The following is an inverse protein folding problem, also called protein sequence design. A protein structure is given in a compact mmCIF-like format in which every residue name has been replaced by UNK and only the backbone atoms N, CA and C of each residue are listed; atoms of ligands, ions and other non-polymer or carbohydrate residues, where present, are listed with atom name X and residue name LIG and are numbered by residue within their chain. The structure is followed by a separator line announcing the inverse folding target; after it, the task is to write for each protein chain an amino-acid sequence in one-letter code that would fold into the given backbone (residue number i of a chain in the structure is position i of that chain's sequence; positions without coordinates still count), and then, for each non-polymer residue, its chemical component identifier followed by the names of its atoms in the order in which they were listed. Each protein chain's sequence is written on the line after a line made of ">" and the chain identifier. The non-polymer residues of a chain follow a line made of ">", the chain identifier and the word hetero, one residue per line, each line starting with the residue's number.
data_IF_996566239562
#
_entry.id   IF_996566239562
#
_cell.length_a   1.000
_cell.length_b   1.000
_cell.length_c   1.000
_cell.angle_alpha   90.00
_cell.angle_beta   90.00
_cell.angle_gamma   90.00
#
_symmetry.space_group_name_H-M   'P 1'
#
loop_
_entity.id
_entity.type
_entity.pdbx_description
1 polymer ?
#
# COMPACT_ATOMS: atom_id res chain seq x y z
N UNK A 1 -7.84 -7.00 1.53
CA UNK A 1 -9.37 -5.61 0.93
C UNK A 1 -8.53 -4.78 -0.15
N UNK A 2 -9.20 -4.58 -1.25
CA UNK A 2 -8.04 -4.28 -2.57
C UNK A 2 -9.16 -2.69 -2.63
N UNK A 3 -8.54 -1.60 -3.23
CA UNK A 3 -8.35 -0.23 -3.13
C UNK A 3 -7.57 0.26 -4.44
N UNK A 4 -8.49 0.78 -5.27
CA UNK A 4 -7.81 1.43 -6.73
C UNK A 4 -8.52 2.92 -6.66
N UNK A 5 -6.94 3.62 -6.58
CA UNK A 5 -7.35 4.85 -6.94
C UNK A 5 -6.57 5.65 -8.20
N UNK A 6 -7.83 6.44 -8.74
CA UNK A 6 -7.09 6.88 -10.58
C UNK A 6 -6.68 8.51 -9.72
N UNK A 7 -5.42 8.84 -10.31
CA UNK A 7 -4.83 9.68 -10.87
C UNK A 7 -4.72 10.45 -11.78
N UNK A 8 -5.29 11.97 -12.41
CA UNK A 8 -4.65 12.15 -13.54
C UNK A 8 -3.74 12.69 -14.57
N UNK A 9 -3.16 12.64 -14.82
CA UNK A 9 -1.75 13.57 -15.43
C UNK A 9 -1.78 14.72 -14.76
N UNK A 10 -0.17 15.20 -13.81
CA UNK A 10 0.00 16.91 -13.25
C UNK A 10 1.35 16.46 -13.54
N UNK A 11 1.34 17.79 -13.86
CA UNK A 11 2.71 18.52 -14.27
C UNK A 11 3.11 17.54 -15.45
N UNK A 12 4.69 17.74 -15.97
CA UNK A 12 5.32 17.49 -16.76
C UNK A 12 6.56 16.75 -16.13
N UNK A 13 6.20 15.81 -14.96
CA UNK A 13 7.42 14.68 -14.14
C UNK A 13 7.08 13.64 -14.61
N UNK A 14 8.18 12.89 -14.81
CA UNK A 14 8.44 11.59 -16.16
C UNK A 14 7.60 10.81 -15.11
N UNK A 15 7.45 9.44 -15.60
CA UNK A 15 6.77 7.98 -14.92
C UNK A 15 7.95 7.32 -13.74
N UNK A 16 9.42 7.95 -14.35
CA UNK A 16 10.34 7.35 -13.30
C UNK A 16 10.55 8.10 -12.41
N UNK A 17 10.47 9.50 -12.62
CA UNK A 17 10.74 10.29 -11.13
C UNK A 17 9.75 10.26 -10.18
N UNK A 18 8.12 10.22 -11.19
CA UNK A 18 6.91 10.07 -9.97
C UNK A 18 7.04 8.41 -9.13
N UNK A 19 8.02 7.20 -9.38
CA UNK A 19 8.09 6.28 -9.17
C UNK A 19 8.83 6.07 -7.87
N UNK A 20 9.77 6.86 -8.52
CA UNK A 20 11.17 7.80 -6.92
C UNK A 20 10.53 8.22 -5.92
N UNK A 21 9.38 8.92 -6.29
CA UNK A 21 8.76 9.81 -5.36
C UNK A 21 7.73 9.40 -4.58
N UNK A 22 7.31 7.60 -5.02
CA UNK A 22 6.09 7.11 -4.56
C UNK A 22 6.68 6.09 -3.63
N UNK A 23 7.91 5.90 -4.30
CA UNK A 23 8.87 4.71 -3.01
C UNK A 23 9.31 5.49 -2.50
N UNK A 24 9.78 6.87 -2.08
CA UNK A 24 10.40 7.33 -1.38
C UNK A 24 9.03 7.33 0.18
N UNK A 25 8.09 8.55 -0.67
CA UNK A 25 6.89 8.64 0.36
C UNK A 25 6.53 7.08 1.10
N UNK A 26 6.40 6.12 -0.03
CA UNK A 26 5.75 4.87 0.82
C UNK A 26 6.85 4.25 2.09
N UNK A 27 8.55 4.21 1.84
CA UNK A 27 9.18 4.00 2.93
C UNK A 27 9.03 4.61 4.06
N UNK A 28 9.00 6.17 3.80
CA UNK A 28 8.73 7.21 4.79
C UNK A 28 7.80 6.92 5.56
N UNK A 29 5.47 6.95 4.71
CA UNK A 29 4.95 6.51 5.81
C UNK A 29 4.85 5.05 6.00
N UNK A 30 5.68 4.07 5.76
CA UNK A 30 5.91 2.81 6.99
C UNK A 30 6.79 2.76 7.90
N UNK A 31 7.38 3.77 8.39
CA UNK A 31 7.79 4.16 9.27
C UNK A 31 7.10 4.40 10.28
N UNK A 32 5.65 5.40 10.35
CA UNK A 32 4.75 5.40 10.94
C UNK A 32 3.63 4.58 11.19
N UNK A 33 3.01 3.76 9.84
CA UNK A 33 3.05 2.39 9.56
C UNK A 33 3.42 0.59 9.66
N UNK A 34 4.52 0.66 10.77
CA UNK A 34 5.41 -0.23 10.53
C UNK A 34 4.84 -1.56 11.15
N UNK A 35 3.63 -1.87 11.47
CA UNK A 35 2.96 -3.70 11.15
C UNK A 35 2.85 -3.94 9.58
N UNK A 36 2.41 -2.64 8.92
CA UNK A 36 2.20 -3.10 7.16
C UNK A 36 3.87 -3.62 6.85
N UNK A 37 4.80 -3.20 7.31
CA UNK A 37 5.85 -3.76 6.37
C UNK A 37 6.40 -5.13 7.03
N UNK A 38 5.51 -5.53 7.89
CA UNK A 38 6.11 -7.41 8.67
C UNK A 38 5.04 -8.42 7.65
N UNK A 39 4.92 -9.28 8.91
CA UNK A 39 4.31 -10.59 7.56
C UNK A 39 3.15 -11.27 8.89
N UNK A 40 2.24 -11.29 8.25
CA UNK A 40 1.03 -12.06 9.38
C UNK A 40 1.83 -13.48 9.21
N UNK A 41 1.93 -13.96 10.67
CA UNK A 41 2.20 -15.70 11.56
C UNK A 41 0.78 -16.36 11.54
N UNK A 42 1.00 -17.77 11.59
CA UNK A 42 -0.86 -18.46 11.74
C UNK A 42 -1.92 -17.91 11.87
N UNK A 43 -2.02 -16.40 11.23
CA UNK A 43 -3.18 -15.64 11.36
C UNK A 43 -3.59 -15.08 13.11
N UNK A 44 -2.32 -15.49 13.57
CA UNK A 44 -3.06 -15.05 15.27
C UNK A 44 -2.08 -13.64 15.66
N UNK A 45 -0.98 -12.97 14.78
CA UNK A 45 0.18 -12.34 14.99
C UNK A 45 0.69 -11.74 13.68
N UNK A 46 1.01 -10.24 13.80
CA UNK A 46 2.09 -9.42 12.99
C UNK A 46 3.61 -9.46 13.59
N UNK A 47 4.26 -10.23 12.74
CA UNK A 47 6.03 -10.37 12.79
C UNK A 47 6.28 -8.84 12.51
N UNK A 48 6.20 -8.02 13.10
CA UNK A 48 6.96 -6.32 12.59
C UNK A 48 8.47 -6.90 12.25
N UNK A 49 8.81 -7.54 11.22
CA UNK A 49 9.92 -8.00 11.04
C UNK A 49 10.92 -6.93 9.80
N UNK A 50 9.89 -6.15 9.41
CA UNK A 50 10.29 -4.90 8.72
C UNK A 50 11.18 -5.42 6.69
N UNK A 51 10.80 -6.39 6.74
CA UNK A 51 10.84 -7.09 5.24
C UNK A 51 10.16 -6.62 4.22
N UNK A 52 9.20 -5.22 4.65
CA UNK A 52 8.55 -4.57 3.88
C UNK A 52 7.43 -4.69 3.05
N UNK A 53 7.03 -4.59 1.81
CA UNK A 53 5.90 -4.50 1.34
C UNK A 53 6.17 -4.40 -0.08
N UNK A 54 5.77 -4.99 -1.12
CA UNK A 54 5.82 -5.37 -2.39
C UNK A 54 5.27 -4.46 -3.38
N UNK A 55 6.35 -3.75 -3.92
CA UNK A 55 5.87 -2.72 -4.66
C UNK A 55 5.44 -2.89 -6.35
N UNK A 56 4.73 -2.73 -6.88
CA UNK A 56 4.79 -3.38 -8.50
C UNK A 56 4.65 -1.50 -9.12
N UNK A 57 5.41 -2.02 -10.16
CA UNK A 57 5.24 -0.97 -11.54
C UNK A 57 4.89 -1.21 -12.69
N UNK A 58 3.36 -0.89 -13.47
CA UNK A 58 3.13 -1.51 -14.38
C UNK A 58 3.20 -0.20 -15.45
N UNK A 59 2.62 -0.95 -16.95
CA UNK A 59 1.96 0.20 -18.10
C UNK A 59 0.92 -0.13 -18.49
N UNK A 60 -0.02 0.62 -18.37
CA UNK A 60 -1.63 -0.17 -18.87
C UNK A 60 -2.00 0.66 -19.68
N UNK A 61 -2.07 -0.12 -20.64
CA UNK A 61 -2.63 0.40 -22.51
C UNK A 61 -4.18 1.10 -22.39
N UNK A 62 -4.37 1.63 -21.69
CA UNK A 62 -5.85 1.57 -21.36
C UNK A 62 -6.11 3.32 -21.05
N UNK A 63 -7.42 3.63 -21.37
CA UNK A 63 -7.58 5.17 -21.17
C UNK A 63 -8.46 5.47 -19.91
N UNK A 64 -7.76 6.13 -19.11
CA UNK A 64 -8.43 6.86 -17.44
C UNK A 64 -10.35 7.05 -17.80
N UNK A 65 -10.38 7.94 -19.15
CA UNK A 65 -11.84 8.13 -19.02
C UNK A 65 -12.58 7.09 -19.14
N UNK A 66 -12.27 6.34 -20.09
CA UNK A 66 -13.07 4.85 -20.60
C UNK A 66 -13.15 3.97 -19.13
N UNK A 67 -12.43 3.48 -18.39
CA UNK A 67 -12.24 3.28 -17.40
C UNK A 67 -13.32 3.52 -16.09
N UNK A 68 -13.07 5.26 -16.21
CA UNK A 68 -14.06 5.68 -14.71
C UNK A 68 -15.36 6.17 -15.96
N UNK A 69 -15.76 5.82 -16.99
CA UNK A 69 -17.47 6.19 -17.15
C UNK A 69 -17.79 4.73 -16.73
N UNK A 70 -17.22 3.36 -17.22
CA UNK A 70 -17.57 1.98 -17.07
C UNK A 70 -17.14 1.16 -16.16
N UNK A 71 -16.61 1.41 -14.76
CA UNK A 71 -15.83 0.98 -14.21
C UNK A 71 -16.26 -0.82 -13.86
N UNK A 72 -15.47 -1.81 -14.75
CA UNK A 72 -16.14 -3.18 -15.04
C UNK A 72 -15.36 -3.54 -13.58
N UNK A 73 -15.54 -4.53 -12.35
CA UNK A 73 -15.01 -4.41 -11.79
C UNK A 73 -13.72 -5.77 -11.98
N UNK A 74 -14.06 -6.69 -13.20
CA UNK A 74 -13.31 -7.67 -13.10
C UNK A 74 -12.22 -7.10 -13.76
N UNK A 75 -12.08 -6.08 -14.87
CA UNK A 75 -11.38 -4.99 -15.21
C UNK A 75 -9.95 -4.39 -14.43
N UNK A 76 -10.30 -3.59 -13.62
CA UNK A 76 -9.91 -3.51 -12.09
C UNK A 76 -8.68 -4.29 -11.55
N UNK A 77 -8.94 -5.60 -11.83
CA UNK A 77 -8.09 -6.49 -11.46
C UNK A 77 -6.38 -5.88 -11.71
N UNK A 78 -6.48 -5.91 -13.09
CA UNK A 78 -5.31 -5.63 -13.73
C UNK A 78 -4.08 -4.29 -12.55
N UNK A 79 -5.09 -3.77 -11.85
CA UNK A 79 -4.18 -2.59 -11.80
C UNK A 79 -3.97 -2.58 -9.67
N UNK A 80 -4.19 -4.04 -9.76
CA UNK A 80 -3.53 -4.43 -8.53
C UNK A 80 -2.42 -5.42 -8.60
N UNK A 81 -1.73 -5.97 -7.24
CA UNK A 81 -0.37 -6.74 -7.38
C UNK A 81 -0.42 -7.77 -7.55
N UNK A 82 -1.54 -8.85 -7.12
CA UNK A 82 -2.33 -9.61 -7.59
C UNK A 82 -3.74 -10.17 -7.28
N UNK A 83 -3.67 -11.45 -7.32
CA UNK A 83 -5.16 -12.08 -7.14
C UNK A 83 -5.36 -12.08 -5.53
N UNK A 84 -6.92 -11.52 -5.53
CA UNK A 84 -7.23 -11.59 -4.09
C UNK A 84 -7.51 -13.30 -3.09
N UNK A 85 -7.29 -14.59 -4.21
CA UNK A 85 -6.94 -15.40 -3.64
C UNK A 85 -5.64 -16.08 -3.53
N UNK A 86 -4.59 -15.12 -3.61
CA UNK A 86 -3.27 -15.54 -3.39
C UNK A 86 -3.03 -15.75 -2.50
N UNK A 87 -2.65 -16.74 -1.33
CA UNK A 87 -2.79 -16.61 -0.07
C UNK A 87 -0.97 -16.00 0.50
N UNK A 88 -0.98 -14.96 0.62
CA UNK A 88 0.30 -14.28 1.01
C UNK A 88 0.58 -13.78 2.40
N UNK A 89 1.78 -13.92 3.51
CA UNK A 89 2.19 -13.56 4.02
C UNK A 89 2.14 -12.08 4.57
N UNK A 90 2.52 -11.40 3.84
CA UNK A 90 2.41 -10.02 3.33
C UNK A 90 1.32 -8.77 3.93
N UNK A 91 1.20 -8.62 5.04
CA UNK A 91 0.46 -7.45 5.28
C UNK A 91 0.21 -6.55 4.41
N UNK A 92 0.56 -5.72 3.36
CA UNK A 92 0.56 -5.08 2.49
C UNK A 92 1.31 -5.11 1.09
N UNK A 93 0.22 -5.15 0.03
CA UNK A 93 1.50 -4.73 -1.70
C UNK A 93 0.27 -3.32 -1.89
N UNK A 94 1.64 -2.65 -2.43
CA UNK A 94 1.19 -1.81 -3.66
C UNK A 94 1.14 -1.45 -5.24
N UNK A 95 0.45 -1.61 -6.20
CA UNK A 95 0.61 -1.29 -7.25
C UNK A 95 0.55 0.40 -8.01
N UNK A 96 1.97 0.19 -8.65
CA UNK A 96 1.33 1.77 -9.82
C UNK A 96 1.46 1.88 -11.06
N UNK A 97 0.44 1.74 -12.29
CA UNK A 97 0.10 1.61 -13.61
C UNK A 97 0.22 2.99 -14.27
N UNK A 98 0.96 3.10 -14.60
CA UNK A 98 0.87 4.53 -15.59
C UNK A 98 -0.18 3.93 -16.65
N UNK A 99 -0.71 5.01 -17.46
CA UNK A 99 -1.72 5.05 -17.90
C UNK A 99 -1.51 5.85 -19.61
N UNK A 100 -1.82 5.53 -21.09
CA UNK A 100 -1.64 6.27 -21.99
C UNK A 100 -2.01 7.50 -21.57
N UNK A 101 -2.83 8.16 -21.10
CA UNK A 101 -3.05 9.90 -20.74
C UNK A 101 -2.24 10.50 -20.11
N UNK A 102 -1.11 9.73 -19.69
CA UNK A 102 -0.15 10.60 -18.31
C UNK A 102 -0.50 10.03 -17.12
N UNK A 103 -1.85 9.94 -17.04
CA UNK A 103 -2.38 9.29 -15.41
C UNK A 103 -1.39 7.93 -15.02
N UNK A 104 -2.41 7.75 -13.82
CA UNK A 104 -1.63 6.67 -12.79
C UNK A 104 -3.01 5.97 -12.31
N UNK A 105 -2.90 4.96 -12.37
CA UNK A 105 -3.90 4.02 -11.49
C UNK A 105 -2.78 3.23 -9.98
N UNK A 106 -3.32 3.81 -9.17
CA UNK A 106 -2.79 3.11 -7.97
C UNK A 106 -3.86 1.98 -7.20
N UNK A 107 -3.25 0.49 -7.06
CA UNK A 107 -3.31 -0.42 -6.18
C UNK A 107 -2.94 -0.63 -5.38
N UNK A 108 -4.02 -0.84 -4.18
CA UNK A 108 -3.28 -0.96 -2.73
C UNK A 108 -4.10 -2.77 -2.45
N UNK A 109 -3.11 -3.16 -1.96
CA UNK A 109 -3.95 -4.67 -1.04
C UNK A 109 -3.39 -4.74 0.52
N UNK A 110 -3.93 -4.28 1.11
CA UNK A 110 -4.01 -5.03 2.68
C UNK A 110 -4.87 -6.07 3.06
N UNK A 111 -4.38 -6.88 3.72
CA UNK A 111 -4.76 -8.32 4.56
C UNK A 111 -5.95 -7.66 5.58
N UNK A 112 -6.90 -8.32 5.47
CA UNK A 112 -8.49 -7.69 5.80
C UNK A 112 -8.20 -8.29 7.59
N UNK A 113 -7.26 -9.05 7.78
CA UNK A 113 -6.75 -9.91 9.42
C UNK A 113 -6.77 -8.76 10.19
N UNK A 114 -6.03 -7.42 9.80
CA UNK A 114 -5.32 -6.84 10.33
C UNK A 114 -5.80 -5.41 10.16
N UNK A 115 -6.46 -5.02 9.43
CA UNK A 115 -7.03 -3.78 8.80
C UNK A 115 -8.54 -3.73 8.13
N UNK A 116 -9.09 -2.74 8.38
CA UNK A 116 -10.82 -2.62 8.06
C UNK A 116 -10.59 -1.42 6.98
N UNK A 117 -12.02 -0.99 6.33
CA UNK A 117 -11.73 -0.01 4.81
C UNK A 117 -11.32 1.31 5.79
N UNK A 118 -11.56 1.79 7.30
CA UNK A 118 -11.29 2.96 7.54
C UNK A 118 -9.83 2.98 8.05
N UNK A 119 -8.92 1.84 8.72
CA UNK A 119 -7.73 1.85 8.72
C UNK A 119 -6.79 1.78 7.10
N UNK A 120 -7.40 1.24 6.12
CA UNK A 120 -6.51 1.66 4.79
C UNK A 120 -7.06 2.83 4.19
N UNK A 121 -8.09 3.47 4.89
CA UNK A 121 -8.13 5.12 3.90
C UNK A 121 -6.95 5.76 4.55
N UNK A 122 -7.19 5.61 6.03
CA UNK A 122 -6.19 6.72 7.10
C UNK A 122 -4.62 6.58 6.31
N UNK A 123 -4.34 5.09 6.25
CA UNK A 123 -3.18 4.85 5.76
C UNK A 123 -3.10 5.51 3.99
N UNK A 124 -3.75 5.63 3.52
CA UNK A 124 -3.93 5.90 1.78
C UNK A 124 -3.76 7.36 1.85
N UNK A 125 -4.10 8.05 3.07
CA UNK A 125 -4.35 9.29 2.85
C UNK A 125 -2.74 10.03 3.66
N UNK A 126 -2.29 9.39 4.68
CA UNK A 126 -1.34 9.67 5.31
C UNK A 126 -0.08 9.22 4.01
N UNK A 127 -0.23 8.44 3.24
CA UNK A 127 0.61 8.37 2.31
C UNK A 127 0.77 9.58 1.27
N UNK A 128 -0.20 9.74 1.17
CA UNK A 128 -0.58 10.63 -0.12
C UNK A 128 -0.13 11.82 0.53
N UNK A 129 -0.33 12.35 1.67
CA UNK A 129 -0.01 13.48 2.33
C UNK A 129 1.90 13.52 2.66
N UNK A 130 2.45 12.53 2.86
CA UNK A 130 3.67 12.28 3.11
C UNK A 130 4.69 12.54 1.72
N UNK A 131 3.80 11.74 0.38
CA UNK A 131 4.30 11.92 -0.72
C UNK A 131 4.42 13.76 -1.70
N UNK A 132 2.86 14.55 -0.48
CA UNK A 132 2.94 15.73 -1.59
C UNK A 132 4.22 16.52 -0.15
N UNK A 133 4.57 16.57 0.46
CA UNK A 133 5.48 16.96 1.45
C UNK A 133 5.30 17.85 2.94
N UNK A 134 3.64 16.50 3.03
CA UNK A 134 3.07 17.78 4.32
C UNK A 134 4.14 16.66 5.65
N UNK A 135 4.31 17.47 6.75
CA UNK A 135 4.76 17.03 7.97
C UNK A 135 3.53 16.46 9.19
N UNK A 136 2.73 16.99 9.37
CA UNK A 136 1.55 17.16 10.27
C UNK A 136 0.67 16.02 10.25
N UNK A 137 1.11 14.72 10.54
CA UNK A 137 0.09 13.78 9.79
C UNK A 137 -0.19 12.79 11.18
N UNK A 138 -1.78 12.73 12.08
CA UNK A 138 -1.88 12.50 12.46
C UNK A 138 -0.97 10.62 13.16
N UNK A 139 -0.40 9.72 13.84
CA UNK A 139 0.08 8.72 13.95
C UNK A 139 -0.83 8.06 14.32
N UNK A 140 -0.87 6.99 13.34
CA UNK A 140 -1.80 5.31 13.78
C UNK A 140 -1.82 4.70 15.65
N UNK A 141 -2.49 4.86 15.94
CA UNK A 141 -2.40 4.01 16.88
C UNK A 141 -2.80 2.25 16.83
N UNK A 142 -1.74 1.35 17.45
CA UNK A 142 -1.82 0.04 17.04
C UNK A 142 -2.02 -0.78 18.60
N UNK A 143 -2.97 0.23 19.41
CA UNK A 143 -3.40 -0.71 20.99
C UNK A 143 -4.46 -1.78 20.28
N UNK A 144 -4.47 -2.83 20.27
CA UNK A 144 -5.09 -4.16 20.62
C UNK A 144 -6.44 -3.97 21.34
N UNK A 145 -7.28 -4.08 20.50
CA UNK A 145 -8.48 -4.60 21.25
C UNK A 145 -8.61 -6.05 21.70
N UNK A 146 -8.45 -6.07 22.70
CA UNK A 146 -8.06 -7.29 24.36
C UNK A 146 -9.29 -8.11 24.00
N UNK A 147 -10.66 -8.21 22.20
CA UNK A 147 -11.47 -9.31 22.09
C UNK A 147 -10.46 -10.66 21.58
N UNK A 148 -11.25 -11.63 21.87
CA UNK A 148 -10.49 -13.11 21.38
C UNK A 148 -10.13 -13.46 20.41
N UNK A 149 -10.54 -12.86 19.40
CA UNK A 149 -9.70 -12.52 17.38
C UNK A 149 -8.75 -11.49 16.83
N UNK A 150 -8.35 -10.38 18.08
CA UNK A 150 -7.84 -9.79 17.51
C UNK A 150 -6.34 -10.17 17.25
N UNK A 151 -5.56 -10.38 15.66
CA UNK A 151 -4.41 -10.46 15.23
C UNK A 151 -3.63 -9.51 16.54
N UNK A 152 -2.83 -10.29 17.25
CA UNK A 152 -1.87 -9.60 18.36
C UNK A 152 -0.36 -8.58 17.69
N UNK A 153 0.09 -7.12 17.87
CA UNK A 153 1.12 -7.01 16.80
C UNK A 153 2.03 -6.95 18.00
N UNK A 154 3.26 -8.05 17.72
CA UNK A 154 4.38 -7.83 18.74
C UNK A 154 5.28 -7.18 18.20
N UNK A 155 6.18 -6.18 19.10
CA UNK A 155 7.52 -6.02 18.06
C UNK A 155 8.61 -6.94 18.70
N UNK A 156 9.62 -7.55 18.06
CA UNK A 156 10.92 -7.53 19.02
C UNK A 156 11.72 -6.86 18.60
N UNK A 157 12.71 -6.55 19.59
CA UNK A 157 13.43 -5.60 19.64
C UNK A 157 14.35 -6.12 18.40
N UNK A 158 15.01 -5.12 17.11
CA UNK A 158 15.89 -5.83 15.92
C UNK A 158 17.24 -5.61 16.79
N UNK A 159 17.67 -6.81 15.77
CA UNK A 159 19.54 -6.76 15.90
C UNK A 159 19.61 -6.01 14.55
N UNK A 160 20.72 -5.24 14.60
CA UNK A 160 20.91 -4.50 13.29
C UNK A 160 22.00 -5.54 12.16
N UNK A 161 20.94 -5.76 11.48
CA UNK A 161 21.45 -6.43 10.00
C UNK A 161 21.07 -5.98 9.10
N UNK A 162 21.42 -5.46 7.65
CA UNK A 162 21.49 -4.68 6.94
C UNK A 162 20.96 -5.72 5.56
N UNK A 163 19.55 -5.75 4.99
CA UNK A 163 19.29 -5.61 3.85
C UNK A 163 18.35 -4.98 2.85
N UNK A 164 18.20 -4.44 1.81
CA UNK A 164 17.57 -3.56 1.34
C UNK A 164 16.34 -4.47 0.32
N UNK A 165 14.86 -4.51 0.81
CA UNK A 165 13.49 -4.05 0.06
C UNK A 165 13.28 -2.49 0.83
N UNK A 166 12.37 -1.93 0.16
CA UNK A 166 11.79 -0.72 0.29
C UNK A 166 11.46 -0.73 1.78
#
# INVERSE_FOLDING_TARGET
>A
MPLVYFYPAYGKISNWERSIQLKKSLSEVLTRFYPLAGRVVDNLYVDCNDEGVEFFLANAKVEMSKILSNPIPGELKQFLPYDLNDSRDYCMAVQVSFLNCGGMAVGLIISHKIADAMSLHMFANSWAAIACGDTDIPYPKFEAATTENCILMSRKKLDTGQVRRI
#
